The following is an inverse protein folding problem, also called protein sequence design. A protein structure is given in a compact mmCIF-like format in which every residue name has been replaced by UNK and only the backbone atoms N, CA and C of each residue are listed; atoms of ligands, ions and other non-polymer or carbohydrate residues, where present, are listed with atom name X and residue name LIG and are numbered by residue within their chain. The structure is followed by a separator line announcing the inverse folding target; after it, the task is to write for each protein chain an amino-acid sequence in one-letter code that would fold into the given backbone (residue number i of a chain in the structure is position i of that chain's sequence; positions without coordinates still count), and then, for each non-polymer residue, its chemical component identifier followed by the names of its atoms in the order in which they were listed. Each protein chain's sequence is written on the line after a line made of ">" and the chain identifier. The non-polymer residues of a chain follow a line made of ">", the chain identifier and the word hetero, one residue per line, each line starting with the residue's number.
data_IF_901646501858
#
_entry.id   IF_901646501858
#
_cell.length_a   1.000
_cell.length_b   1.000
_cell.length_c   1.000
_cell.angle_alpha   90.00
_cell.angle_beta   90.00
_cell.angle_gamma   90.00
#
_symmetry.space_group_name_H-M   'P 1'
#
loop_
_entity.id
_entity.type
_entity.pdbx_description
1 polymer ?
#
# COMPACT_ATOMS: atom_id res chain seq x y z
N UNK A 1 -4.43 4.87 0.27
CA UNK A 1 -3.83 4.83 -0.79
C UNK A 1 -4.26 4.69 -2.04
N UNK A 2 -3.91 5.65 -3.20
CA UNK A 2 -4.40 5.28 -4.24
C UNK A 2 -3.10 4.40 -4.94
N UNK A 3 -3.87 3.31 -6.21
CA UNK A 3 -2.97 2.61 -7.14
C UNK A 3 -3.68 2.96 -8.84
N UNK A 4 -2.97 3.37 -9.47
CA UNK A 4 -3.16 3.22 -11.04
C UNK A 4 -2.42 2.60 -11.77
N UNK A 5 -3.03 1.70 -12.90
CA UNK A 5 -2.41 1.41 -13.65
C UNK A 5 -1.90 2.17 -15.44
N UNK A 6 -0.86 1.81 -16.25
CA UNK A 6 -0.76 2.58 -17.26
C UNK A 6 -2.17 1.74 -18.43
N UNK A 7 -1.82 2.28 -19.82
CA UNK A 7 -2.16 1.68 -20.96
C UNK A 7 -1.86 0.31 -21.06
N UNK A 8 -2.44 -0.91 -20.88
CA UNK A 8 -2.17 -1.88 -21.38
C UNK A 8 -3.14 -2.76 -21.92
N UNK A 9 -3.04 -3.85 -21.72
CA UNK A 9 -4.70 -4.96 -21.94
C UNK A 9 -4.32 -5.83 -21.10
N UNK A 10 -5.68 -6.01 -20.33
CA UNK A 10 -6.08 -7.04 -19.54
C UNK A 10 -5.55 -6.83 -17.78
N UNK A 11 -6.67 -7.28 -17.15
CA UNK A 11 -6.55 -7.10 -15.90
C UNK A 11 -5.01 -7.60 -14.95
N UNK A 12 -4.41 -6.99 -14.37
CA UNK A 12 -3.41 -7.24 -13.65
C UNK A 12 -3.60 -7.66 -11.91
N UNK A 13 -3.56 -8.32 -11.11
CA UNK A 13 -3.04 -8.71 -9.63
C UNK A 13 -1.87 -7.64 -9.17
N UNK A 14 -2.04 -6.56 -8.12
CA UNK A 14 -0.74 -5.78 -7.95
C UNK A 14 -0.73 -6.56 -6.05
N UNK A 15 0.19 -6.94 -5.58
CA UNK A 15 0.36 -6.77 -4.09
C UNK A 15 1.37 -5.72 -3.92
N UNK A 16 0.58 -5.04 -3.02
CA UNK A 16 0.59 -3.40 -2.39
C UNK A 16 1.20 -3.90 -1.13
N UNK A 17 2.36 -3.31 -0.48
CA UNK A 17 3.14 -3.52 0.96
C UNK A 17 2.95 -2.14 1.33
N UNK A 18 2.40 -1.83 2.31
CA UNK A 18 2.80 -0.50 2.96
C UNK A 18 3.82 -0.51 4.32
N UNK A 19 4.42 0.14 4.26
CA UNK A 19 5.54 0.33 5.45
C UNK A 19 5.32 1.42 6.11
N UNK A 20 5.35 0.99 7.65
CA UNK A 20 4.83 1.90 8.69
C UNK A 20 5.99 2.39 9.08
N UNK A 21 6.52 3.62 9.15
CA UNK A 21 8.14 3.59 10.00
C UNK A 21 7.88 4.65 11.28
N UNK A 22 8.59 5.00 12.20
CA UNK A 22 8.55 5.80 13.46
C UNK A 22 9.82 7.16 12.58
N UNK A 23 9.83 8.23 13.18
CA UNK A 23 10.25 9.61 13.27
C UNK A 23 12.23 9.46 12.81
N UNK A 24 12.72 8.05 13.51
CA UNK A 24 14.22 7.40 13.77
C UNK A 24 13.66 6.79 12.37
N UNK A 25 13.79 6.23 11.79
CA UNK A 25 12.95 5.62 10.30
C UNK A 25 13.28 4.14 10.67
N UNK A 26 12.96 3.54 12.07
CA UNK A 26 12.09 2.25 12.12
C UNK A 26 11.20 1.92 11.54
N UNK A 27 11.02 0.26 10.76
CA UNK A 27 9.31 0.11 10.61
C UNK A 27 8.90 -0.34 11.94
N UNK A 28 7.76 0.43 12.21
CA UNK A 28 6.51 0.09 12.82
C UNK A 28 6.13 -1.38 13.19
N UNK A 29 5.38 -1.21 11.72
CA UNK A 29 4.17 -1.97 11.02
C UNK A 29 4.97 -2.03 9.69
N UNK A 30 4.00 -3.04 9.04
CA UNK A 30 3.69 -3.59 7.52
C UNK A 30 2.59 -4.01 7.27
N UNK A 31 1.96 -4.02 6.56
CA UNK A 31 0.43 -4.48 5.92
C UNK A 31 0.98 -4.80 4.29
N UNK A 32 -0.13 -5.81 3.58
CA UNK A 32 0.33 -5.89 2.77
C UNK A 32 -1.45 -6.13 2.50
N UNK A 33 -1.60 -5.35 1.23
CA UNK A 33 -2.64 -5.68 0.33
C UNK A 33 -2.83 -6.12 -1.05
N UNK A 34 -4.04 -6.94 -1.48
CA UNK A 34 -3.75 -7.26 -3.13
C UNK A 34 -4.93 -6.59 -3.42
N UNK A 35 -4.82 -5.87 -5.20
CA UNK A 35 -5.91 -5.46 -5.58
C UNK A 35 -5.57 -5.59 -7.39
N UNK A 36 -6.78 -6.06 -8.02
CA UNK A 36 -6.66 -6.32 -9.62
C UNK A 36 -7.65 -5.04 -10.05
N UNK A 37 -6.31 -4.66 -10.87
CA UNK A 37 -6.61 -3.18 -12.10
C UNK A 37 -6.77 -3.84 -13.08
N UNK A 38 -7.54 -2.95 -14.20
CA UNK A 38 -7.63 -3.37 -15.59
C UNK A 38 -6.83 -2.46 -16.00
N UNK A 39 -6.54 -2.17 -17.15
CA UNK A 39 -6.10 -0.85 -17.93
C UNK A 39 -6.42 0.46 -17.64
N UNK A 40 -5.82 1.60 -17.17
CA UNK A 40 -5.87 2.63 -16.75
C UNK A 40 -6.99 2.92 -15.79
N UNK A 41 -7.13 1.79 -15.03
CA UNK A 41 -7.95 1.78 -13.50
C UNK A 41 -7.34 2.43 -12.24
N UNK A 42 -7.62 3.24 -11.83
CA UNK A 42 -7.13 4.04 -10.48
C UNK A 42 -8.35 3.15 -9.48
N UNK A 43 -7.95 2.95 -8.62
CA UNK A 43 -8.51 2.80 -7.20
C UNK A 43 -7.95 2.96 -5.97
N UNK A 44 -8.72 3.54 -5.10
CA UNK A 44 -8.36 3.55 -3.45
C UNK A 44 -8.59 2.37 -2.45
N UNK A 45 -7.05 2.26 -2.25
CA UNK A 45 -6.87 1.14 -0.99
C UNK A 45 -6.79 1.41 0.30
N UNK A 46 -7.81 1.15 1.05
CA UNK A 46 -7.88 1.22 2.67
C UNK A 46 -6.96 -0.07 2.97
N UNK A 47 -5.64 0.62 3.45
CA UNK A 47 -4.74 -0.53 4.24
C UNK A 47 -4.62 -0.53 5.83
N UNK A 48 -5.19 -1.45 6.54
CA UNK A 48 -4.97 -1.29 7.93
C UNK A 48 -3.85 -1.43 8.62
N UNK A 49 -3.42 -1.05 9.58
CA UNK A 49 -2.53 -1.33 10.09
C UNK A 49 -2.54 -3.09 11.19
N UNK A 50 -1.93 -3.96 11.49
CA UNK A 50 -2.19 -5.17 11.68
C UNK A 50 -2.04 -4.42 13.33
N UNK A 51 -1.17 -3.44 13.66
CA UNK A 51 -0.81 -2.95 14.70
C UNK A 51 -1.30 -1.58 15.41
N UNK A 52 -3.33 -1.56 15.12
CA UNK A 52 -3.53 -0.26 15.01
C UNK A 52 -3.06 0.96 16.27
N UNK A 53 -2.95 -0.04 17.74
CA UNK A 53 -2.24 0.59 18.40
C UNK A 53 -0.78 1.80 18.64
N UNK A 54 -0.09 1.04 17.51
CA UNK A 54 1.35 1.51 17.61
C UNK A 54 0.99 2.55 16.16
N UNK A 55 -0.18 3.03 15.35
CA UNK A 55 -0.28 4.34 14.56
C UNK A 55 -0.08 6.07 15.42
N UNK A 56 -0.28 5.86 16.51
CA UNK A 56 0.51 7.12 16.85
C UNK A 56 2.16 7.13 17.39
N UNK A 57 2.57 5.77 16.79
CA UNK A 57 4.34 6.11 16.80
C UNK A 57 4.34 6.04 15.34
N UNK A 58 3.79 5.84 13.84
CA UNK A 58 3.71 6.18 12.82
C UNK A 58 4.40 7.33 12.75
N UNK A 59 5.26 7.83 11.65
CA UNK A 59 5.55 9.56 11.32
C UNK A 59 5.46 9.54 9.61
N UNK A 60 5.94 8.24 8.66
CA UNK A 60 5.70 8.41 7.57
C UNK A 60 5.16 7.01 6.84
N UNK A 61 4.78 6.64 6.03
CA UNK A 61 4.30 5.84 5.06
C UNK A 61 4.28 5.73 4.22
N UNK A 62 5.28 4.47 3.76
CA UNK A 62 5.68 4.25 2.16
C UNK A 62 4.83 3.12 1.85
N UNK A 63 4.32 3.08 0.36
CA UNK A 63 4.16 2.16 0.04
C UNK A 63 4.78 1.82 -1.55
N UNK A 64 4.47 0.56 -1.38
CA UNK A 64 5.35 -0.18 -3.00
C UNK A 64 4.29 -1.66 -3.33
N UNK A 65 4.22 -1.12 -4.59
CA UNK A 65 3.05 -2.13 -5.58
C UNK A 65 4.44 -2.95 -6.58
N UNK A 66 3.86 -4.01 -6.64
CA UNK A 66 4.33 -5.04 -7.05
C UNK A 66 3.28 -5.93 -8.16
N UNK A 67 3.68 -6.46 -9.10
CA UNK A 67 2.69 -7.20 -10.17
C UNK A 67 3.30 -8.86 -9.83
#
# INVERSE_FOLDING_TARGET
>A
MRVSTGSGSGSHSYGVTVTFTDAAGTTVDQATTSVTLGPDAARSLDVRMGRPALAARVSRCAARATA
#
